data_IF_120265239868
#
_entry.id   IF_120265239868
#
_cell.length_a   1.000
_cell.length_b   1.000
_cell.length_c   1.000
_cell.angle_alpha   90.00
_cell.angle_beta   90.00
_cell.angle_gamma   90.00
#
_symmetry.space_group_name_H-M   'P 1'
#
loop_
_entity.id
_entity.type
_entity.pdbx_description
1 polymer ?
#
# COMPACT_ATOMS: atom_id res chain seq x y z
N UNK A 1 -47.17 -4.15 -30.08
CA UNK A 1 -47.29 -4.74 -28.81
C UNK A 1 -46.12 -5.68 -28.26
N UNK A 2 -44.71 -5.20 -27.55
CA UNK A 2 -44.75 -4.01 -26.49
C UNK A 2 -43.45 -3.55 -26.50
N UNK A 3 -42.88 -2.39 -26.07
CA UNK A 3 -42.40 -1.44 -26.16
C UNK A 3 -40.81 -2.44 -25.16
N UNK A 4 -39.68 -1.93 -25.48
CA UNK A 4 -38.44 -1.17 -25.46
C UNK A 4 -38.34 -1.29 -23.38
N UNK A 5 -37.07 -1.47 -22.92
CA UNK A 5 -36.65 -0.65 -22.02
C UNK A 5 -35.39 -1.13 -22.00
N UNK A 6 -34.10 -0.89 -22.94
CA UNK A 6 -32.89 -0.58 -22.52
C UNK A 6 -32.40 0.86 -21.47
N UNK A 7 -32.52 0.68 -20.73
CA UNK A 7 -31.66 1.25 -19.38
C UNK A 7 -30.57 1.42 -19.73
N UNK A 8 -30.22 2.93 -20.40
CA UNK A 8 -28.86 3.31 -20.52
C UNK A 8 -28.44 3.44 -19.17
N UNK A 9 -27.05 2.78 -18.94
CA UNK A 9 -26.41 3.00 -17.89
C UNK A 9 -26.18 4.86 -17.29
N UNK A 10 -26.58 5.93 -18.14
CA UNK A 10 -26.54 7.26 -17.85
C UNK A 10 -28.04 7.65 -17.06
N UNK A 11 -29.40 6.48 -17.08
CA UNK A 11 -30.10 7.13 -16.40
C UNK A 11 -30.13 6.29 -15.16
N UNK A 12 -29.78 5.22 -14.67
CA UNK A 12 -29.01 4.74 -13.33
C UNK A 12 -28.31 5.79 -12.65
N UNK A 13 -27.60 5.91 -12.85
CA UNK A 13 -26.20 6.98 -12.54
C UNK A 13 -26.67 7.92 -12.34
N UNK A 14 -27.59 8.86 -12.95
CA UNK A 14 -28.58 9.93 -12.97
C UNK A 14 -29.57 9.75 -11.60
N UNK A 15 -29.90 8.38 -11.84
CA UNK A 15 -31.10 8.01 -10.14
C UNK A 15 -29.94 7.93 -8.81
N UNK A 16 -28.90 7.24 -8.95
CA UNK A 16 -27.96 7.38 -7.98
C UNK A 16 -27.36 8.75 -7.30
N UNK A 17 -27.22 9.39 -8.46
CA UNK A 17 -26.68 10.51 -8.31
C UNK A 17 -27.56 11.39 -7.47
N UNK A 18 -29.19 11.12 -7.85
CA UNK A 18 -30.17 12.00 -7.50
C UNK A 18 -30.44 11.77 -5.95
N UNK A 19 -29.82 10.30 -6.10
CA UNK A 19 -30.65 9.88 -4.40
C UNK A 19 -29.62 10.02 -3.52
N UNK A 20 -28.28 10.12 -4.06
CA UNK A 20 -26.86 10.66 -2.92
C UNK A 20 -27.32 12.37 -2.69
N UNK A 21 -28.11 13.11 -1.86
CA UNK A 21 -28.68 14.53 -1.64
C UNK A 21 -27.05 15.37 -1.85
N UNK A 22 -26.84 15.81 -3.07
CA UNK A 22 -25.77 16.72 -2.59
C UNK A 22 -24.84 16.65 -3.02
N UNK A 23 -24.14 15.20 -2.66
CA UNK A 23 -22.51 14.80 -2.72
C UNK A 23 -22.54 13.62 -3.46
N UNK A 24 -21.57 13.41 -4.57
CA UNK A 24 -21.16 12.69 -5.20
C UNK A 24 -20.36 11.29 -4.91
N UNK A 25 -21.03 10.21 -4.67
CA UNK A 25 -20.27 9.14 -4.38
C UNK A 25 -18.85 8.98 -4.55
N UNK A 26 -17.77 8.42 -3.84
CA UNK A 26 -16.33 9.03 -3.95
C UNK A 26 -16.30 6.80 -3.58
N UNK A 27 -15.40 6.61 -4.15
CA UNK A 27 -14.30 5.41 -3.96
C UNK A 27 -13.67 5.34 -2.47
N UNK A 28 -13.48 6.05 -1.97
CA UNK A 28 -13.71 6.50 0.01
C UNK A 28 -14.81 5.43 0.53
N UNK A 29 -16.17 5.86 0.18
CA UNK A 29 -17.22 5.62 0.49
C UNK A 29 -17.33 3.58 0.02
N UNK A 30 -17.11 3.48 -0.92
CA UNK A 30 -17.26 2.20 -1.06
C UNK A 30 -15.90 1.49 -0.40
N UNK A 31 -15.03 2.20 -0.53
CA UNK A 31 -13.72 1.01 0.58
C UNK A 31 -14.03 1.25 1.98
N UNK A 32 -15.04 2.23 2.53
CA UNK A 32 -15.40 1.81 4.04
C UNK A 32 -17.03 1.11 4.00
N UNK A 33 -17.34 1.02 3.32
CA UNK A 33 -18.50 0.01 2.93
C UNK A 33 -18.26 -1.12 2.97
N UNK A 34 -16.56 -1.68 1.85
CA UNK A 34 -16.30 -3.00 1.92
C UNK A 34 -15.70 -3.33 3.86
N UNK A 35 -14.87 -2.56 4.23
CA UNK A 35 -14.40 -3.02 5.19
C UNK A 35 -15.48 -3.28 6.25
N UNK A 36 -16.50 -2.21 6.38
CA UNK A 36 -17.39 -2.77 7.60
C UNK A 36 -18.62 -3.78 6.98
N UNK A 37 -18.62 -3.92 6.20
CA UNK A 37 -20.13 -5.02 5.48
C UNK A 37 -19.61 -6.24 4.81
N UNK A 38 -18.30 -6.09 4.15
CA UNK A 38 -18.04 -7.29 3.83
C UNK A 38 -18.33 -8.34 4.13
N UNK A 39 -17.91 -8.84 5.57
CA UNK A 39 -18.20 -9.87 5.83
C UNK A 39 -19.65 -10.38 6.01
N UNK A 40 -20.28 -9.50 6.37
CA UNK A 40 -22.30 -9.20 6.49
C UNK A 40 -22.35 -9.93 5.12
N UNK A 41 -21.93 -9.80 4.18
CA UNK A 41 -22.28 -9.69 2.68
C UNK A 41 -21.51 -11.04 2.15
N UNK A 42 -21.14 -11.63 3.04
CA UNK A 42 -20.27 -12.87 3.01
C UNK A 42 -21.29 -14.28 2.17
N UNK A 43 -21.09 -14.52 0.90
CA UNK A 43 -22.09 -15.43 0.33
C UNK A 43 -22.96 -14.83 -0.40
N UNK A 44 -23.17 -13.51 -0.58
CA UNK A 44 -24.24 -13.06 -1.27
C UNK A 44 -23.59 -12.23 -2.24
N UNK A 45 -22.37 -12.14 -2.05
CA UNK A 45 -21.72 -11.40 -3.38
C UNK A 45 -20.98 -12.36 -4.54
N UNK A 46 -21.33 -11.71 -5.86
CA UNK A 46 -21.10 -12.72 -6.96
C UNK A 46 -20.18 -12.29 -7.73
N UNK A 47 -18.82 -12.72 -8.33
CA UNK A 47 -18.35 -12.39 -9.45
C UNK A 47 -18.75 -11.72 -10.89
N UNK A 48 -18.04 -11.31 -11.66
CA UNK A 48 -18.26 -11.17 -13.11
C UNK A 48 -18.28 -12.13 -13.65
N UNK A 49 -18.08 -13.54 -13.53
CA UNK A 49 -18.00 -14.83 -13.83
C UNK A 49 -18.96 -16.06 -13.26
N UNK A 50 -19.60 -15.23 -12.38
CA UNK A 50 -20.97 -15.80 -11.58
C UNK A 50 -20.06 -16.46 -10.11
N UNK A 51 -19.34 -17.04 -9.70
CA UNK A 51 -18.81 -17.32 -8.82
C UNK A 51 -18.86 -16.78 -7.59
N UNK A 52 -19.80 -17.83 -6.53
CA UNK A 52 -19.78 -16.96 -5.14
C UNK A 52 -18.48 -16.34 -4.36
N UNK A 53 -18.75 -15.50 -3.96
CA UNK A 53 -17.27 -14.67 -2.88
C UNK A 53 -18.09 -14.90 -1.39
N UNK A 54 -17.32 -15.20 -1.00
CA UNK A 54 -17.17 -15.38 0.80
C UNK A 54 -16.16 -15.01 1.53
N UNK A 55 -15.99 -13.69 2.33
CA UNK A 55 -14.88 -12.52 2.78
C UNK A 55 -14.98 -13.71 4.17
N UNK A 56 -13.78 -14.29 4.49
CA UNK A 56 -13.12 -14.09 5.60
C UNK A 56 -12.54 -13.20 6.29
N UNK A 57 -11.38 -12.60 5.98
CA UNK A 57 -10.88 -11.38 6.18
C UNK A 57 -11.08 -10.58 4.87
N UNK A 58 -11.36 -8.94 4.92
CA UNK A 58 -12.03 -8.00 4.32
C UNK A 58 -10.28 -7.26 3.72
N UNK A 59 -9.41 -7.49 4.12
CA UNK A 59 -8.24 -6.89 4.49
C UNK A 59 -7.89 -5.65 5.52
N UNK A 60 -6.55 -5.20 5.55
CA UNK A 60 -6.26 -4.28 6.30
C UNK A 60 -6.38 -2.67 5.62
N UNK A 61 -7.06 -1.82 5.49
CA UNK A 61 -7.18 -1.11 4.95
C UNK A 61 -5.85 0.05 4.31
N UNK A 62 -5.49 0.38 3.25
CA UNK A 62 -4.02 0.92 3.01
C UNK A 62 -4.36 2.55 2.65
N UNK A 63 -3.66 3.17 3.54
CA UNK A 63 -3.36 4.32 3.50
C UNK A 63 -2.18 5.24 2.67
N UNK A 64 -1.51 4.26 2.32
CA UNK A 64 -0.19 4.81 1.34
C UNK A 64 -0.51 4.34 0.08
N UNK A 65 0.37 4.41 -0.83
CA UNK A 65 0.01 3.99 -2.80
C UNK A 65 0.08 2.94 -2.78
N UNK A 66 -1.03 1.83 -3.66
CA UNK A 66 -0.64 0.67 -3.76
C UNK A 66 -2.73 0.39 -4.02
N UNK A 67 -2.91 -0.81 -3.33
CA UNK A 67 -4.05 -1.11 -3.09
C UNK A 67 -4.81 -0.80 -2.03
N UNK A 68 -6.66 -0.63 -2.32
CA UNK A 68 -7.02 -0.15 -1.33
C UNK A 68 -6.98 -0.73 0.00
N UNK A 69 -6.92 -2.07 0.06
CA UNK A 69 -6.82 -3.39 1.18
C UNK A 69 -5.49 -4.27 0.96
N UNK A 70 -4.88 -4.40 2.01
CA UNK A 70 -4.00 -5.45 1.78
C UNK A 70 -3.91 -6.54 2.29
N UNK A 71 -3.73 -7.85 2.19
CA UNK A 71 -4.05 -9.27 2.72
C UNK A 71 -5.40 -9.92 3.21
N UNK A 72 -6.09 -9.11 2.07
CA UNK A 72 -7.63 -9.73 2.21
C UNK A 72 -7.64 -11.58 2.44
N UNK A 73 -8.39 -12.04 2.93
CA UNK A 73 -8.33 -13.63 2.76
C UNK A 73 -9.95 -13.71 2.23
N UNK A 74 -10.07 -14.30 0.96
CA UNK A 74 -11.17 -14.51 0.43
C UNK A 74 -11.63 -15.88 0.10
N UNK A 75 -12.69 -16.67 0.19
CA UNK A 75 -13.12 -17.66 -0.71
C UNK A 75 -13.69 -17.75 -1.94
N UNK A 76 -13.38 -17.69 -2.93
CA UNK A 76 -14.34 -17.42 -4.11
C UNK A 76 -14.36 -19.06 -5.25
N UNK A 77 -15.23 -19.39 -5.78
CA UNK A 77 -15.58 -20.47 -6.05
C UNK A 77 -14.82 -21.93 -5.67
N UNK A 78 -14.58 -21.71 -4.02
CA UNK A 78 -14.79 -22.70 -3.37
C UNK A 78 -13.20 -22.38 -3.04
N UNK A 79 -12.02 -21.88 -3.81
CA UNK A 79 -10.84 -21.41 -3.46
C UNK A 79 -10.83 -20.83 -2.41
N UNK A 80 -9.38 -20.98 -1.70
CA UNK A 80 -9.26 -19.76 -0.75
C UNK A 80 -7.99 -19.08 -1.16
N UNK A 81 -7.97 -17.74 -1.00
CA UNK A 81 -6.72 -17.11 -1.53
C UNK A 81 -6.88 -15.87 -1.07
N UNK A 82 -5.23 -15.44 -0.93
CA UNK A 82 -5.35 -13.94 0.27
C UNK A 82 -4.30 -13.46 -0.75
N UNK A 83 -4.58 -12.16 -0.95
CA UNK A 83 -4.37 -11.44 -1.42
C UNK A 83 -4.97 -9.52 -1.21
N UNK A 84 -4.79 -8.75 -2.14
CA UNK A 84 -4.94 -7.52 -1.97
C UNK A 84 -6.43 -7.39 -2.88
N UNK A 85 -7.29 -6.26 -2.24
CA UNK A 85 -8.45 -5.55 -2.96
C UNK A 85 -7.90 -4.35 -3.25
N UNK A 86 -8.60 -3.98 -4.81
CA UNK A 86 -8.80 -2.70 -5.23
C UNK A 86 -10.08 -2.30 -5.53
N UNK A 87 -10.51 -1.12 -5.02
CA UNK A 87 -12.10 -0.45 -5.25
C UNK A 87 -12.04 0.96 -6.59
N UNK A 88 -12.69 0.61 -6.71
CA UNK A 88 -13.50 2.04 -7.83
C UNK A 88 -14.95 1.97 -7.87
N UNK A 89 -15.13 3.05 -8.67
CA UNK A 89 -16.83 3.41 -8.91
C UNK A 89 -17.20 2.39 -9.85
N UNK A 90 -15.78 2.36 -10.86
CA UNK A 90 -16.46 1.13 -12.85
C UNK A 90 -15.03 0.61 -13.11
N UNK A 91 -15.27 -0.23 -13.41
CA UNK A 91 -13.92 -1.57 -13.51
C UNK A 91 -12.78 -0.71 -14.26
N UNK A 92 -13.07 0.66 -15.47
CA UNK A 92 -12.35 1.67 -16.18
C UNK A 92 -11.32 1.95 -15.35
N UNK A 93 -11.39 2.52 -14.41
CA UNK A 93 -10.76 3.57 -13.66
C UNK A 93 -9.14 3.04 -12.99
N UNK A 94 -9.49 1.30 -13.11
CA UNK A 94 -8.48 0.41 -13.19
C UNK A 94 -7.10 0.56 -14.45
N UNK A 95 -7.68 0.89 -16.07
CA UNK A 95 -6.73 1.76 -16.65
C UNK A 95 -6.37 2.26 -16.97
N UNK A 96 -7.43 3.33 -16.41
CA UNK A 96 -7.29 5.00 -16.11
C UNK A 96 -6.19 5.21 -15.32
N UNK A 97 -5.86 4.52 -14.03
CA UNK A 97 -5.08 4.97 -13.36
C UNK A 97 -3.62 4.08 -13.35
N UNK A 98 -3.12 2.96 -14.75
CA UNK A 98 -2.50 2.71 -15.10
C UNK A 98 -2.03 1.29 -13.98
N UNK A 99 -3.21 1.06 -13.28
CA UNK A 99 -3.06 -0.62 -12.56
C UNK A 99 -2.90 -1.80 -13.41
N UNK A 100 -3.04 -1.69 -14.05
CA UNK A 100 -2.85 -2.84 -15.18
C UNK A 100 -1.26 -2.86 -15.16
N UNK A 101 -0.37 -2.32 -15.72
CA UNK A 101 0.89 -2.10 -15.57
C UNK A 101 1.97 -1.95 -14.35
N UNK A 102 1.29 -1.23 -13.43
CA UNK A 102 1.85 -1.32 -12.10
C UNK A 102 1.80 -2.20 -11.24
N UNK A 103 3.51 -2.82 -11.00
CA UNK A 103 3.85 -3.80 -9.88
C UNK A 103 3.22 -3.57 -8.68
N UNK A 104 2.88 -2.70 -8.01
CA UNK A 104 2.23 -2.74 -6.91
C UNK A 104 0.87 -3.37 -6.45
N UNK A 105 0.02 -3.29 -7.60
CA UNK A 105 -0.99 -4.17 -8.18
C UNK A 105 -1.59 -5.90 -8.34
N UNK A 106 0.12 -6.04 -8.03
CA UNK A 106 0.27 -7.58 -8.46
C UNK A 106 -0.58 -8.55 -8.01
N UNK A 107 -0.30 -8.32 -6.61
CA UNK A 107 -1.42 -9.49 -6.00
C UNK A 107 -2.70 -9.05 -5.53
N UNK A 108 -3.11 -8.34 -6.23
CA UNK A 108 -4.86 -7.89 -6.45
C UNK A 108 -5.48 -8.92 -6.74
N UNK A 109 -6.22 -9.58 -5.61
CA UNK A 109 -7.02 -10.41 -6.06
C UNK A 109 -8.75 -10.19 -6.55
N UNK A 110 -8.97 -9.34 -6.10
CA UNK A 110 -10.62 -8.84 -6.15
C UNK A 110 -10.34 -7.48 -6.82
N UNK A 111 -11.12 -7.10 -7.25
CA UNK A 111 -11.43 -5.72 -7.92
C UNK A 111 -13.26 -5.48 -7.35
N UNK A 112 -13.29 -4.60 -6.69
CA UNK A 112 -14.89 -3.78 -6.16
C UNK A 112 -15.09 -3.19 -6.70
N UNK A 113 -16.45 -3.11 -7.46
CA UNK A 113 -16.97 -1.75 -8.52
C UNK A 113 -18.15 -1.60 -8.21
N UNK A 114 -18.85 -0.20 -7.70
CA UNK A 114 -20.08 0.12 -7.93
C UNK A 114 -20.98 -0.19 -8.76
N UNK A 115 -20.15 0.18 -10.12
CA UNK A 115 -21.24 0.74 -11.21
C UNK A 115 -20.82 -0.98 -12.34
N UNK A 116 -22.05 -1.52 -12.62
CA UNK A 116 -21.87 -2.62 -13.82
C UNK A 116 -21.99 -2.19 -15.06
N UNK A 117 -21.05 -2.68 -15.90
CA UNK A 117 -20.91 -2.41 -17.38
C UNK A 117 -20.90 -4.20 -17.89
N UNK A 118 -21.52 -3.83 -18.82
CA UNK A 118 -21.87 -5.81 -19.93
C UNK A 118 -20.28 -6.24 -19.89
N UNK A 119 -18.97 -5.31 -20.27
CA UNK A 119 -17.77 -5.28 -20.62
C UNK A 119 -16.60 -5.67 -19.75
N UNK A 120 -17.31 -5.47 -18.28
CA UNK A 120 -16.11 -5.06 -17.30
C UNK A 120 -15.14 -6.31 -17.25
N UNK A 121 -13.77 -5.83 -17.49
CA UNK A 121 -12.53 -6.93 -17.54
C UNK A 121 -12.12 -6.31 -16.93
N UNK A 122 -11.22 -6.93 -15.79
CA UNK A 122 -9.91 -6.12 -14.90
C UNK A 122 -8.82 -7.44 -15.07
N UNK A 123 -7.58 -7.41 -15.82
CA UNK A 123 -6.32 -7.63 -15.81
C UNK A 123 -5.20 -7.03 -15.31
N UNK A 124 -4.73 -7.79 -14.31
CA UNK A 124 -3.36 -7.76 -13.53
C UNK A 124 -1.98 -7.40 -14.79
N UNK A 125 -1.27 -7.37 -14.20
CA UNK A 125 0.14 -7.13 -14.84
C UNK A 125 0.46 -8.34 -16.21
N UNK A 126 0.36 -9.60 -15.16
CA UNK A 126 0.69 -10.84 -16.24
C UNK A 126 -0.72 -10.98 -16.82
N UNK A 127 -1.54 -10.28 -17.75
CA UNK A 127 -2.28 -10.55 -18.40
C UNK A 127 -3.59 -11.86 -17.34
N UNK A 128 -3.46 -12.08 -16.34
CA UNK A 128 -4.58 -12.63 -15.54
C UNK A 128 -5.65 -12.09 -15.24
N UNK A 129 -6.93 -12.19 -15.51
CA UNK A 129 -8.11 -11.82 -14.94
C UNK A 129 -8.28 -12.20 -13.49
N UNK A 130 -8.62 -10.55 -13.02
CA UNK A 130 -8.82 -10.76 -11.79
C UNK A 130 -10.47 -10.08 -11.79
N UNK A 131 -10.99 -10.74 -10.84
CA UNK A 131 -12.31 -11.08 -10.48
C UNK A 131 -12.84 -10.23 -9.81
N UNK A 132 -14.16 -9.65 -10.38
CA UNK A 132 -14.89 -8.52 -10.63
C UNK A 132 -16.18 -8.60 -9.45
N UNK A 133 -16.23 -8.15 -8.30
CA UNK A 133 -16.86 -7.57 -7.72
C UNK A 133 -18.17 -6.60 -7.55
N UNK A 134 -19.33 -6.46 -7.67
CA UNK A 134 -20.30 -5.28 -7.81
C UNK A 134 -20.95 -5.14 -6.58
N UNK A 135 -20.37 -4.58 -5.55
CA UNK A 135 -20.75 -3.63 -4.47
C UNK A 135 -22.30 -2.87 -4.24
N UNK A 136 -23.49 -3.48 -4.08
CA UNK A 136 -24.82 -3.25 -4.16
C UNK A 136 -24.70 -1.81 -3.56
N UNK A 137 -24.87 -0.99 -4.20
CA UNK A 137 -25.28 0.91 -3.32
C UNK A 137 -27.36 0.41 -3.45
N UNK A 138 -27.37 -0.24 -1.72
CA UNK A 138 -28.47 -0.49 -1.46
C UNK A 138 -28.67 1.25 -0.16
N UNK A 139 -29.53 1.59 -0.62
CA UNK A 139 -30.16 2.90 -0.12
C UNK A 139 -30.47 2.63 1.29
N UNK A 140 -31.45 1.64 2.25
CA UNK A 140 -31.40 1.76 3.27
C UNK A 140 -30.12 1.11 4.26
N UNK A 141 -29.08 0.86 3.89
CA UNK A 141 -27.81 1.30 4.37
C UNK A 141 -27.48 2.09 5.27
N UNK A 142 -27.39 3.21 4.79
CA UNK A 142 -27.41 4.87 5.24
C UNK A 142 -28.72 4.96 6.13
N UNK A 143 -29.63 4.61 5.83
CA UNK A 143 -31.04 4.78 6.84
C UNK A 143 -30.46 3.87 8.39
N UNK A 144 -30.02 2.89 7.80
CA UNK A 144 -29.83 2.01 9.18
C UNK A 144 -28.64 2.68 9.91
N UNK A 145 -27.93 3.54 9.72
CA UNK A 145 -27.13 3.68 10.38
C UNK A 145 -26.69 5.53 10.36
N UNK A 146 -27.48 5.66 11.39
CA UNK A 146 -27.77 7.20 11.75
C UNK A 146 -26.45 7.62 11.85
N UNK A 147 -25.61 7.57 11.13
CA UNK A 147 -23.84 8.13 11.49
C UNK A 147 -23.16 7.42 10.14
N UNK A 148 -22.67 8.50 9.09
CA UNK A 148 -21.56 8.65 8.14
C UNK A 148 -20.73 7.63 9.10
N UNK A 149 -20.52 6.45 7.98
CA UNK A 149 -19.63 5.34 9.02
C UNK A 149 -18.15 6.22 8.90
N UNK A 150 -17.30 6.02 10.01
CA UNK A 150 -15.95 6.18 10.23
C UNK A 150 -14.85 5.10 10.33
N UNK A 151 -13.58 5.60 9.73
CA UNK A 151 -12.33 4.20 10.11
C UNK A 151 -12.04 4.02 11.00
N UNK A 152 -11.89 2.74 11.42
CA UNK A 152 -11.12 2.45 12.70
C UNK A 152 -10.16 3.33 13.50
N UNK A 153 -9.31 4.06 12.90
CA UNK A 153 -8.65 5.05 12.91
C UNK A 153 -9.09 6.14 13.70
N UNK A 154 -10.25 6.67 12.99
CA UNK A 154 -10.79 8.09 13.55
C UNK A 154 -11.58 7.59 14.91
N UNK A 155 -11.71 6.17 14.80
CA UNK A 155 -12.15 5.91 16.56
C UNK A 155 -11.02 5.99 17.32
N UNK A 156 -9.82 5.44 16.84
CA UNK A 156 -8.71 5.19 17.89
C UNK A 156 -8.26 4.02 18.34
N UNK A 157 -7.88 3.67 19.14
CA UNK A 157 -7.47 2.56 20.52
C UNK A 157 -8.32 3.18 21.13
N UNK A 158 -9.23 4.28 21.34
CA UNK A 158 -9.34 4.68 22.49
C UNK A 158 -10.57 3.74 23.44
N UNK A 159 -11.38 3.08 22.55
CA UNK A 159 -12.30 2.00 22.69
C UNK A 159 -11.97 1.21 23.94
N UNK A 160 -10.63 0.33 23.45
CA UNK A 160 -10.13 -1.02 24.74
C UNK A 160 -9.31 -0.44 25.57
N UNK A 161 -8.88 1.19 25.10
CA UNK A 161 -8.26 1.71 26.47
C UNK A 161 -8.86 2.48 27.60
N UNK A 162 -10.12 2.93 27.20
CA UNK A 162 -10.83 3.50 27.76
C UNK A 162 -11.55 2.80 29.04
N UNK A 163 -11.11 1.42 29.06
CA UNK A 163 -11.41 0.78 30.73
C UNK A 163 -10.17 0.87 31.74
N UNK A 164 -9.29 1.30 30.81
CA UNK A 164 -8.05 1.73 31.62
C UNK A 164 -7.70 2.96 32.48
N UNK A 165 -7.58 2.93 33.93
CA UNK A 165 -7.28 4.44 34.84
C UNK A 165 -5.85 4.72 34.31
N UNK A 166 -5.41 5.90 34.60
CA UNK A 166 -4.00 6.63 33.99
C UNK A 166 -2.67 5.97 34.45
N UNK A 167 -3.10 5.51 35.47
CA UNK A 167 -1.86 4.46 36.58
C UNK A 167 -1.36 3.12 35.54
N UNK A 168 -2.70 2.51 35.02
CA UNK A 168 -2.86 1.08 34.21
C UNK A 168 -2.00 1.69 33.01
N UNK A 169 -2.57 2.17 32.16
CA UNK A 169 -2.11 2.88 30.68
C UNK A 169 -0.73 3.00 30.83
N UNK A 170 -0.16 4.14 32.47
CA UNK A 170 1.71 4.14 32.56
C UNK A 170 1.90 3.02 32.59
N UNK A 171 1.51 2.02 33.96
CA UNK A 171 2.22 0.84 33.79
C UNK A 171 2.38 -0.31 32.06
N UNK A 172 1.34 -0.30 31.42
CA UNK A 172 1.41 -0.88 29.75
C UNK A 172 2.30 0.16 29.02
N UNK A 173 2.53 1.09 29.28
CA UNK A 173 3.23 1.82 28.43
C UNK A 173 4.94 1.43 28.81
N UNK A 174 5.22 1.74 29.79
CA UNK A 174 6.56 1.03 30.59
C UNK A 174 6.79 -0.03 30.19
N UNK A 175 5.86 -1.28 30.25
CA UNK A 175 6.08 -2.50 30.11
C UNK A 175 6.29 -2.74 28.41
N UNK A 176 5.24 -2.48 27.54
CA UNK A 176 5.75 -2.36 26.25
C UNK A 176 6.71 -1.57 25.56
N UNK A 177 6.96 -0.21 26.27
CA UNK A 177 8.14 -0.04 26.09
C UNK A 177 9.60 -0.33 26.24
N UNK A 178 9.96 -1.31 27.14
CA UNK A 178 10.72 -2.06 27.75
C UNK A 178 10.74 -3.13 27.22
N UNK A 179 9.98 -3.93 26.88
CA UNK A 179 9.56 -5.28 25.60
C UNK A 179 10.35 -4.71 24.51
N UNK A 180 10.10 -3.50 23.72
CA UNK A 180 10.03 -2.96 22.41
C UNK A 180 11.80 -2.38 22.38
N UNK A 181 12.15 -2.01 23.51
CA UNK A 181 13.79 -2.20 23.86
C UNK A 181 14.36 -3.01 23.85
N UNK A 182 13.94 -4.13 24.64
CA UNK A 182 14.74 -5.51 24.12
C UNK A 182 14.83 -6.30 22.85
N UNK A 183 13.51 -5.79 22.39
CA UNK A 183 13.64 -6.67 21.32
C UNK A 183 14.39 -5.69 20.15
N UNK A 184 14.96 -4.63 20.38
CA UNK A 184 15.89 -3.95 19.80
C UNK A 184 17.58 -4.12 20.21
N UNK A 185 17.33 -4.70 21.32
CA UNK A 185 18.67 -4.84 21.73
C UNK A 185 19.09 -5.92 21.18
N UNK A 186 17.87 -7.43 21.18
CA UNK A 186 18.41 -8.19 20.58
C UNK A 186 18.69 -8.28 19.05
N UNK A 187 18.30 -7.48 18.13
CA UNK A 187 18.70 -7.50 17.11
C UNK A 187 19.66 -6.81 17.21
N UNK A 188 20.56 -5.80 17.63
CA UNK A 188 21.61 -5.00 17.74
C UNK A 188 22.66 -5.85 17.88
N UNK A 189 22.54 -6.93 19.29
CA UNK A 189 23.36 -7.46 19.73
C UNK A 189 23.75 -8.70 18.36
N UNK A 190 23.03 -9.34 17.93
CA UNK A 190 22.91 -10.24 17.02
C UNK A 190 23.95 -9.60 15.78
N UNK A 191 23.33 -8.28 15.10
CA UNK A 191 24.44 -7.69 14.31
C UNK A 191 25.92 -7.54 14.26
N UNK A 192 25.85 -7.19 16.04
CA UNK A 192 27.77 -6.71 16.35
C UNK A 192 28.40 -8.17 16.21
N UNK A 193 27.24 -9.53 16.50
CA UNK A 193 27.83 -10.74 16.13
C UNK A 193 27.97 -11.25 14.75
N UNK A 194 27.54 -10.70 14.17
CA UNK A 194 27.69 -11.25 12.94
C UNK A 194 29.02 -10.04 12.14
N UNK A 195 29.93 -9.73 12.82
CA UNK A 195 30.78 -9.02 13.10
C UNK A 195 31.06 -7.45 12.14
N UNK A 196 29.66 -6.79 12.57
CA UNK A 196 29.57 -5.49 12.00
C UNK A 196 30.08 -4.73 13.32
N UNK A 197 30.89 -3.25 13.27
CA UNK A 197 31.38 -2.61 13.81
C UNK A 197 30.07 -1.81 14.66
N UNK A 198 30.35 -0.86 15.82
CA UNK A 198 29.26 -0.02 16.15
C UNK A 198 29.04 1.02 15.34
N UNK A 199 30.11 1.48 14.62
CA UNK A 199 29.90 2.12 13.67
C UNK A 199 28.62 2.13 12.47
N UNK A 200 28.98 0.77 12.17
CA UNK A 200 28.13 0.12 10.88
C UNK A 200 27.11 0.13 11.21
N UNK A 201 26.68 -0.77 12.52
CA UNK A 201 25.16 -0.23 13.13
C UNK A 201 24.74 0.84 13.46
N UNK A 202 25.16 1.84 14.09
CA UNK A 202 24.97 3.57 13.71
C UNK A 202 24.29 4.16 12.42
N UNK A 203 24.96 3.26 11.55
CA UNK A 203 25.13 4.29 10.28
C UNK A 203 23.79 3.58 9.52
N UNK A 204 23.41 2.19 9.89
CA UNK A 204 22.48 1.33 9.27
C UNK A 204 21.08 1.66 10.39
N UNK A 205 21.27 2.02 11.20
CA UNK A 205 20.25 2.52 12.29
C UNK A 205 19.71 4.18 11.41
N UNK A 206 20.49 5.21 11.32
CA UNK A 206 20.40 5.83 10.95
C UNK A 206 19.95 5.98 9.06
N UNK A 207 20.51 5.47 8.60
CA UNK A 207 19.63 5.06 6.92
C UNK A 207 18.35 4.70 7.45
N UNK A 208 18.20 3.43 7.88
CA UNK A 208 16.94 2.86 8.38
C UNK A 208 15.93 4.15 8.89
N UNK A 209 16.56 5.62 10.20
CA UNK A 209 15.16 6.06 10.32
C UNK A 209 15.22 7.49 9.37
N UNK A 210 16.46 7.26 8.50
CA UNK A 210 15.98 8.81 7.03
C UNK A 210 14.73 8.25 6.10
N UNK A 211 14.44 6.70 6.44
CA UNK A 211 13.35 6.16 5.44
C UNK A 211 11.92 6.06 5.74
N UNK A 212 11.75 7.52 7.10
CA UNK A 212 10.48 7.59 8.03
C UNK A 212 9.72 6.23 7.82
N UNK A 213 8.24 6.53 8.19
CA UNK A 213 7.35 5.23 8.39
C UNK A 213 7.14 4.35 6.65
N UNK A 214 7.47 5.25 5.76
CA UNK A 214 7.25 4.97 4.37
C UNK A 214 8.32 4.19 3.91
N UNK A 215 9.55 5.09 3.82
CA UNK A 215 10.76 3.73 3.86
C UNK A 215 11.67 3.16 4.43
N UNK A 216 11.07 2.81 5.34
CA UNK A 216 11.79 2.41 6.37
C UNK A 216 12.75 0.52 5.96
N UNK A 217 12.27 0.43 4.78
CA UNK A 217 12.09 -1.21 4.67
C UNK A 217 13.85 -0.73 3.41
N UNK A 218 13.29 -0.12 2.59
CA UNK A 218 14.02 0.51 1.28
C UNK A 218 15.37 1.11 1.99
N UNK A 219 15.31 1.65 2.73
CA UNK A 219 16.32 2.74 3.51
C UNK A 219 17.10 1.70 4.45
N UNK A 220 16.63 1.19 4.67
CA UNK A 220 17.31 -0.25 5.72
C UNK A 220 17.99 -1.19 4.61
N UNK A 221 17.64 -1.42 3.51
CA UNK A 221 18.08 -1.74 2.50
C UNK A 221 19.05 -1.36 1.85
N UNK A 222 19.15 -0.12 1.63
CA UNK A 222 20.34 1.30 1.33
C UNK A 222 21.65 1.23 2.30
N UNK A 223 20.92 1.20 3.36
CA UNK A 223 21.95 1.00 4.69
C UNK A 223 22.98 -0.22 4.69
N UNK A 224 22.09 -1.53 4.41
CA UNK A 224 22.78 -2.67 4.22
C UNK A 224 23.89 -3.11 3.24
N UNK A 225 23.43 -2.78 2.17
CA UNK A 225 24.06 -2.54 0.54
C UNK A 225 25.58 -1.38 0.71
N UNK A 226 25.60 -0.32 1.19
CA UNK A 226 26.59 0.67 1.12
C UNK A 226 26.78 0.35 2.23
N UNK A 227 27.74 -0.26 2.44
CA UNK A 227 29.12 -0.20 4.18
C UNK A 227 29.25 1.26 4.17
N UNK A 228 29.26 1.17 5.66
CA UNK A 228 29.79 2.83 6.35
C UNK A 228 31.54 2.60 5.80
N UNK A 229 32.09 1.53 5.80
CA UNK A 229 33.44 1.64 5.44
C UNK A 229 34.01 1.82 3.94
N UNK A 230 33.12 1.87 2.79
CA UNK A 230 33.13 2.32 1.70
C UNK A 230 32.67 4.12 1.88
N UNK A 231 31.87 4.07 2.23
CA UNK A 231 31.45 5.91 2.54
C UNK A 231 32.84 6.37 3.06
N UNK A 232 33.59 6.04 3.99
CA UNK A 232 34.71 6.49 4.43
C UNK A 232 35.94 6.03 3.82
N UNK A 233 36.10 5.26 2.97
CA UNK A 233 37.17 5.04 1.74
C UNK A 233 36.63 6.12 0.38
N UNK A 234 35.53 6.69 0.45
CA UNK A 234 35.33 7.08 -0.80
C UNK A 234 35.62 9.17 -0.42
N UNK A 235 35.09 8.82 0.71
CA UNK A 235 35.92 10.19 1.79
C UNK A 235 37.23 11.13 1.62
N UNK A 236 38.23 9.67 1.99
CA UNK A 236 39.45 9.98 2.08
C UNK A 236 40.16 9.61 1.00
N UNK A 237 39.12 9.35 -0.32
CA UNK A 237 40.51 9.14 -1.70
C UNK A 237 39.83 10.19 -2.61
N UNK A 238 39.11 10.79 -2.27
CA UNK A 238 38.54 12.05 -3.14
C UNK A 238 39.44 13.59 -2.43
N UNK A 239 39.87 14.15 -3.34
CA UNK A 239 40.70 15.51 -3.46
C UNK A 239 39.84 17.13 -2.53
N UNK A 240 38.43 17.01 -2.23
CA UNK A 240 37.79 17.96 -2.26
C UNK A 240 35.78 17.33 -1.57
N UNK A 241 35.67 18.15 -1.27
CA UNK A 241 33.98 17.21 -0.47
C UNK A 241 33.46 17.36 -1.24
N UNK A 242 33.29 18.81 -2.52
CA UNK A 242 32.10 18.28 -3.45
C UNK A 242 32.19 17.16 -4.85
N UNK A 243 33.26 16.48 -4.65
CA UNK A 243 33.68 15.58 -5.25
C UNK A 243 33.52 14.18 -4.80
N UNK A 244 33.30 14.07 -3.20
CA UNK A 244 32.92 13.26 -2.12
C UNK A 244 31.53 12.96 -2.35
N UNK A 245 30.69 14.34 -2.17
CA UNK A 245 29.34 14.18 -2.38
C UNK A 245 28.92 13.75 -3.96
N UNK A 246 29.62 14.32 -4.95
CA UNK A 246 29.09 13.61 -6.34
C UNK A 246 29.49 12.09 -6.25
N UNK A 247 30.25 11.68 -5.84
CA UNK A 247 30.47 9.96 -6.09
C UNK A 247 29.99 9.05 -4.45
N UNK A 248 29.49 9.81 -3.83
CA UNK A 248 28.76 8.97 -2.98
C UNK A 248 26.67 10.00 -3.15
N UNK A 249 26.42 10.43 -4.22
CA UNK A 249 25.34 10.39 -4.55
C UNK A 249 25.38 9.29 -5.61
N UNK A 250 26.12 9.75 -6.55
CA UNK A 250 26.23 8.39 -7.78
C UNK A 250 25.81 7.05 -7.33
N UNK A 251 26.37 6.80 -6.19
CA UNK A 251 26.36 5.30 -5.08
C UNK A 251 24.72 5.13 -4.93
N UNK A 252 24.18 6.38 -4.23
CA UNK A 252 22.98 6.37 -3.86
C UNK A 252 21.88 6.29 -5.08
N UNK A 253 22.16 7.28 -6.18
CA UNK A 253 21.04 6.86 -7.29
C UNK A 253 21.44 5.22 -8.28
N UNK A 254 22.55 5.16 -8.26
CA UNK A 254 23.43 3.70 -8.88
C UNK A 254 22.61 2.57 -8.37
N UNK A 255 22.32 2.63 -6.71
CA UNK A 255 21.57 2.07 -6.25
C UNK A 255 20.24 1.41 -5.99
N UNK A 256 19.70 2.66 -6.12
CA UNK A 256 18.37 3.06 -6.02
C UNK A 256 17.82 2.84 -7.32
N UNK A 257 18.61 2.55 -8.59
CA UNK A 257 18.13 2.59 -9.91
C UNK A 257 17.44 3.49 -10.57
N UNK A 258 18.10 4.96 -9.85
CA UNK A 258 17.47 6.02 -10.46
C UNK A 258 18.25 6.84 -11.67
N UNK A 259 19.41 6.27 -12.20
CA UNK A 259 20.30 6.22 -12.55
C UNK A 259 19.75 6.29 -14.21
N UNK A 260 18.86 7.20 -14.69
CA UNK A 260 18.19 7.17 -15.88
C UNK A 260 19.34 6.95 -17.06
N UNK A 261 19.11 6.12 -18.16
CA UNK A 261 20.51 6.07 -19.17
C UNK A 261 19.12 6.86 -20.15
N UNK A 262 20.22 7.73 -21.16
CA UNK A 262 19.80 8.53 -22.34
C UNK A 262 19.69 9.91 -21.96
N UNK A 263 19.24 10.27 -21.20
CA UNK A 263 19.24 11.53 -20.34
C UNK A 263 20.21 12.56 -20.97
N UNK A 264 19.77 13.78 -21.30
CA UNK A 264 20.27 15.10 -21.89
C UNK A 264 20.69 15.87 -20.70
N UNK A 265 20.48 15.42 -19.58
CA UNK A 265 20.95 15.86 -18.26
C UNK A 265 22.14 15.78 -17.97
N UNK A 266 23.09 17.32 -17.66
CA UNK A 266 24.66 16.92 -17.36
C UNK A 266 25.25 16.46 -15.72
N UNK A 267 23.85 16.52 -15.02
CA UNK A 267 24.11 15.99 -13.59
C UNK A 267 24.08 14.81 -13.83
N UNK A 268 23.12 14.44 -14.58
CA UNK A 268 22.86 12.66 -14.27
C UNK A 268 23.77 11.74 -15.45
N UNK A 269 24.31 12.72 -16.02
CA UNK A 269 25.96 12.40 -17.06
C UNK A 269 26.69 11.73 -15.99
N UNK A 270 27.26 12.86 -15.19
CA UNK A 270 28.19 12.95 -14.32
C UNK A 270 27.53 11.78 -13.44
N UNK A 271 26.87 11.55 -12.94
CA UNK A 271 26.37 10.79 -11.56
C UNK A 271 26.72 8.99 -12.46
N UNK A 272 26.00 9.06 -13.59
CA UNK A 272 25.92 7.70 -14.46
C UNK A 272 27.99 7.14 -14.58
N UNK A 273 28.91 8.38 -14.93
CA UNK A 273 30.12 8.09 -14.98
C UNK A 273 30.51 7.61 -13.85
N UNK A 274 30.34 8.75 -12.99
CA UNK A 274 31.06 8.25 -10.94
C UNK A 274 30.52 6.88 -10.63
N UNK A 275 29.05 6.67 -11.23
CA UNK A 275 28.73 5.09 -10.42
C UNK A 275 29.34 4.10 -11.19
N UNK A 276 29.83 4.00 -12.73
CA UNK A 276 30.25 3.04 -13.09
C UNK A 276 31.69 3.00 -12.26
N UNK A 277 32.74 3.69 -12.23
CA UNK A 277 34.03 3.79 -11.53
C UNK A 277 33.54 3.50 -10.31
N UNK A 278 33.04 3.87 -9.16
CA UNK A 278 32.60 3.22 -7.72
C UNK A 278 32.22 2.18 -7.94
N UNK A 279 31.26 1.59 -8.33
CA UNK A 279 30.75 -0.09 -8.50
C UNK A 279 31.64 -1.66 -8.26
N UNK A 280 32.20 -1.52 -8.96
CA UNK A 280 33.08 -2.42 -8.87
C UNK A 280 34.22 -2.53 -7.54
N UNK A 281 33.89 -2.19 -6.69
CA UNK A 281 34.28 -2.39 -5.14
C UNK A 281 33.65 -2.60 -4.39
#
# INVERSE_FOLDING_TARGET
MQYSNRVTSSKFISEVNRKYMGERLKENDLALRWFRYGKSLSGKLTTNSGDKVVVIEPGVPNRDSGPDFQNAMLLIGGVAIKGDIEIHLNARSWYDHHHHSDGAYTNVILHVVAFKSADDVTLSKDDKEIPIVYLPLLADWDARINRKPKWPWEDGCYHEMSELNPGEIYLLLVRLGRERLNQKRKKFKLQLESGNSYGELFYRGFARALGYSKNTSQFSCFGSLLRLSKIRKIIREVSSDNDAGINLESLLFGLSGLLETGVTDSRMRLLSKNWKKNKTD
#
